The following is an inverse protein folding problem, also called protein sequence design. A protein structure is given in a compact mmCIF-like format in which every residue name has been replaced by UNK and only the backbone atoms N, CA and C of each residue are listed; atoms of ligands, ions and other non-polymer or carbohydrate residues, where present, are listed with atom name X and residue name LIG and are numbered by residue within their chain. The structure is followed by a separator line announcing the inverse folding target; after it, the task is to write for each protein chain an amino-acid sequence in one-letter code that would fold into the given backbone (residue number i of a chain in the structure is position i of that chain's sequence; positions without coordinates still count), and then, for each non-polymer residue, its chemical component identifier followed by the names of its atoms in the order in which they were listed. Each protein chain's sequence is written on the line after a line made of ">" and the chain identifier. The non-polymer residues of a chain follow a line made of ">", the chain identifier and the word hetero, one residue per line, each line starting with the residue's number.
data_IF_474669704018
#
_entry.id   IF_474669704018
#
_cell.length_a   1.000
_cell.length_b   1.000
_cell.length_c   1.000
_cell.angle_alpha   90.00
_cell.angle_beta   90.00
_cell.angle_gamma   90.00
#
_symmetry.space_group_name_H-M   'P 1'
#
loop_
_entity.id
_entity.type
_entity.pdbx_description
1 polymer ?
#
# COMPACT_ATOMS: atom_id res chain seq x y z
N UNK A 1 -18.23 -0.09 -29.56
CA UNK A 1 -17.64 -0.72 -28.39
C UNK A 1 -16.80 0.28 -27.39
N UNK A 2 -17.33 0.57 -26.24
CA UNK A 2 -16.79 2.00 -25.27
C UNK A 2 -15.57 0.92 -24.73
N UNK A 3 -14.30 1.46 -24.57
CA UNK A 3 -13.38 1.23 -24.15
C UNK A 3 -13.79 1.15 -22.65
N UNK A 4 -13.56 -0.21 -21.61
CA UNK A 4 -13.33 -0.15 -20.36
C UNK A 4 -12.50 0.95 -20.05
N UNK A 5 -13.04 1.61 -18.90
CA UNK A 5 -11.99 2.35 -18.59
C UNK A 5 -10.61 1.45 -17.51
N UNK A 6 -9.51 1.75 -18.81
CA UNK A 6 -8.24 0.58 -17.76
C UNK A 6 -8.48 1.01 -16.55
N UNK A 7 -8.67 -0.11 -15.40
CA UNK A 7 -8.50 -0.03 -14.00
C UNK A 7 -7.37 0.90 -13.35
N UNK A 8 -7.70 1.28 -12.18
CA UNK A 8 -6.43 1.95 -11.70
C UNK A 8 -5.14 1.07 -11.88
N UNK A 9 -3.76 1.56 -11.63
CA UNK A 9 -2.83 0.75 -11.05
C UNK A 9 -2.63 1.50 -9.93
N UNK A 10 -2.98 0.66 -8.54
CA UNK A 10 -3.17 0.80 -7.27
C UNK A 10 -1.62 0.31 -6.53
N UNK A 11 -0.75 2.14 -6.23
CA UNK A 11 0.55 1.59 -5.39
C UNK A 11 0.32 1.36 -3.70
N UNK A 12 0.65 -0.05 -3.09
CA UNK A 12 0.26 -0.22 -1.42
C UNK A 12 1.87 0.29 -0.82
N UNK A 13 2.26 1.10 -0.27
CA UNK A 13 3.19 1.31 0.46
C UNK A 13 2.93 1.12 1.70
N UNK A 14 4.07 0.65 2.63
CA UNK A 14 4.58 1.02 3.93
C UNK A 14 4.99 0.44 5.09
N UNK A 15 5.09 0.61 6.30
CA UNK A 15 5.83 0.31 7.37
C UNK A 15 6.00 -1.20 7.28
N UNK A 16 7.14 -1.48 7.73
CA UNK A 16 7.92 -2.80 7.63
C UNK A 16 7.00 -3.78 9.25
N UNK A 17 6.98 -3.27 9.79
CA UNK A 17 6.40 -2.97 11.59
C UNK A 17 4.80 -3.40 11.46
N UNK A 18 3.68 -2.78 10.08
CA UNK A 18 2.43 -2.70 10.17
C UNK A 18 2.03 -4.31 9.87
N UNK A 19 1.86 -5.20 10.30
CA UNK A 19 1.53 -6.35 10.32
C UNK A 19 0.01 -6.72 10.04
N UNK A 20 -1.14 -5.39 10.35
CA UNK A 20 -2.58 -5.92 10.75
C UNK A 20 -3.01 -4.30 9.98
N UNK A 21 -4.17 -4.20 8.71
CA UNK A 21 -4.38 -2.42 8.76
C UNK A 21 -5.37 -2.85 7.87
N UNK A 22 -6.96 -2.63 8.56
CA UNK A 22 -7.94 -3.02 8.22
C UNK A 22 -8.57 -1.66 7.28
N UNK A 23 -7.94 -0.60 7.46
CA UNK A 23 -8.34 0.49 6.35
C UNK A 23 -8.04 0.47 5.06
N UNK A 24 -6.64 -0.41 5.11
CA UNK A 24 -6.00 -0.41 3.94
C UNK A 24 -6.97 -1.93 2.81
N UNK A 25 -7.47 -2.49 3.95
CA UNK A 25 -7.93 -3.50 3.03
C UNK A 25 -9.45 -3.66 2.70
N UNK A 26 -10.20 -2.91 3.87
CA UNK A 26 -11.25 -2.15 3.29
C UNK A 26 -11.19 -1.05 2.36
N UNK A 27 -10.10 -0.49 1.77
CA UNK A 27 -9.70 0.53 0.80
C UNK A 27 -9.68 0.04 -0.61
N UNK A 28 -8.79 -1.07 -0.59
CA UNK A 28 -8.68 -1.86 -1.73
C UNK A 28 -10.00 -2.59 -2.19
N UNK A 29 -10.76 -3.53 -1.23
CA UNK A 29 -12.66 -3.89 -1.05
C UNK A 29 -13.54 -3.22 -1.93
N UNK A 30 -13.15 -2.05 -1.52
CA UNK A 30 -13.90 -0.80 -2.17
C UNK A 30 -13.75 -0.07 -3.64
N UNK A 31 -12.27 -0.31 -4.00
CA UNK A 31 -11.73 0.31 -5.01
C UNK A 31 -11.97 -1.34 -5.74
N UNK A 32 -11.99 -2.63 -5.46
CA UNK A 32 -11.97 -3.98 -6.60
C UNK A 32 -13.36 -4.52 -7.11
N UNK A 33 -14.88 -4.35 -5.73
CA UNK A 33 -16.28 -3.88 -5.62
C UNK A 33 -16.52 -3.26 -7.05
N UNK A 34 -15.85 -2.04 -7.30
CA UNK A 34 -16.39 -1.27 -7.85
C UNK A 34 -15.47 -1.23 -9.48
N UNK A 35 -15.11 -2.70 -9.82
CA UNK A 35 -14.05 -3.16 -10.81
C UNK A 35 -12.86 -1.88 -11.44
N UNK A 36 -12.60 -1.52 -10.33
CA UNK A 36 -11.42 -0.18 -10.23
C UNK A 36 -10.38 -0.49 -10.25
N UNK A 37 -9.74 -1.74 -9.67
CA UNK A 37 -8.05 -2.50 -9.89
C UNK A 37 -7.49 -2.90 -10.51
N UNK A 38 -6.89 -2.59 -11.51
CA UNK A 38 -6.17 -3.29 -12.57
C UNK A 38 -5.00 -4.39 -11.83
N UNK A 39 -4.54 -3.41 -11.70
CA UNK A 39 -3.54 -4.31 -10.53
C UNK A 39 -2.91 -3.48 -9.37
N UNK A 40 -2.40 -4.35 -8.11
CA UNK A 40 -1.26 -3.71 -7.35
C UNK A 40 -0.23 -3.94 -7.03
N UNK A 41 0.74 -2.54 -7.28
CA UNK A 41 2.26 -2.67 -7.27
C UNK A 41 2.95 -2.21 -5.76
N UNK A 42 3.61 -3.37 -5.10
CA UNK A 42 4.23 -2.98 -4.26
C UNK A 42 5.49 -3.01 -4.07
N UNK A 43 6.44 -2.79 -2.62
CA UNK A 43 8.27 -3.64 -2.60
C UNK A 43 8.42 -4.90 -2.59
N UNK A 44 7.43 -5.70 -2.17
CA UNK A 44 7.75 -7.09 -1.66
C UNK A 44 8.50 -7.15 -0.35
N UNK A 45 8.29 -6.12 0.38
CA UNK A 45 8.98 -5.87 1.83
C UNK A 45 7.90 -6.76 3.35
N UNK A 46 8.03 -7.11 4.04
CA UNK A 46 7.84 -7.33 5.03
C UNK A 46 6.33 -6.07 5.56
N UNK A 47 5.44 -6.52 6.09
CA UNK A 47 4.23 -5.52 6.78
C UNK A 47 3.49 -5.42 5.63
N UNK A 48 3.10 -4.44 5.06
CA UNK A 48 2.40 -3.58 4.49
C UNK A 48 2.15 -4.06 3.50
N UNK A 49 3.48 -3.79 2.87
CA UNK A 49 3.39 -4.75 1.41
C UNK A 49 3.55 -6.29 1.65
N UNK A 50 3.57 -7.05 2.38
CA UNK A 50 2.81 -9.02 2.61
C UNK A 50 1.60 -8.37 2.68
N UNK A 51 0.39 -7.86 3.26
CA UNK A 51 -0.71 -7.68 3.15
C UNK A 51 -1.09 -7.18 2.13
N UNK A 52 -0.97 -6.10 1.03
CA UNK A 52 -1.01 -5.66 0.04
C UNK A 52 -0.77 -7.52 -0.80
N UNK A 53 0.15 -7.89 -1.01
CA UNK A 53 0.62 -9.23 -1.69
C UNK A 53 -0.67 -10.35 -1.37
N UNK A 54 -1.05 -10.22 -0.30
CA UNK A 54 -1.75 -11.75 0.50
C UNK A 54 -3.45 -10.87 -0.09
N UNK A 55 -4.00 -9.60 0.11
CA UNK A 55 -5.15 -8.83 -0.70
C UNK A 55 -5.09 -9.10 -1.92
N UNK A 56 -4.18 -9.12 -2.94
CA UNK A 56 -4.17 -9.15 -4.32
C UNK A 56 -4.03 -11.12 -4.95
N UNK A 57 -3.21 -11.51 -4.04
CA UNK A 57 -3.66 -12.91 -4.21
C UNK A 57 -4.89 -13.59 -3.90
N UNK A 58 -5.96 -13.39 -2.56
CA UNK A 58 -7.19 -13.83 -2.70
C UNK A 58 -8.30 -13.60 -3.62
N UNK A 59 -7.88 -11.84 -3.83
CA UNK A 59 -9.10 -11.04 -5.00
C UNK A 59 -8.59 -11.89 -6.61
N UNK A 60 -7.57 -12.73 -7.00
CA UNK A 60 -6.84 -12.71 -7.90
C UNK A 60 -6.66 -11.46 -9.08
N UNK A 61 -6.07 -10.53 -8.16
CA UNK A 61 -6.01 -9.31 -8.65
C UNK A 61 -4.20 -9.09 -8.92
N UNK A 62 -3.63 -8.67 -10.03
CA UNK A 62 -2.50 -8.84 -10.79
C UNK A 62 -1.79 -8.25 -9.51
N UNK A 63 -0.40 -8.67 -8.98
CA UNK A 63 0.17 -8.23 -8.42
C UNK A 63 2.08 -7.63 -8.88
N UNK A 64 2.56 -6.83 -8.86
CA UNK A 64 3.86 -6.99 -9.23
C UNK A 64 4.90 -5.75 -8.23
N UNK A 65 5.56 -6.44 -7.61
CA UNK A 65 6.68 -6.77 -6.18
C UNK A 65 7.99 -6.02 -7.21
N UNK A 66 8.02 -4.43 -6.49
CA UNK A 66 9.42 -4.45 -7.60
C UNK A 66 10.71 -4.14 -6.30
N UNK A 67 11.31 -5.03 -6.43
CA UNK A 67 12.86 -5.26 -5.11
C UNK A 67 13.88 -4.12 -6.04
N UNK A 68 14.57 -3.78 -4.78
CA UNK A 68 15.82 -2.50 -5.18
C UNK A 68 16.64 -2.98 -5.99
N UNK A 69 16.99 -2.74 -7.36
CA UNK A 69 18.24 -3.11 -7.55
C UNK A 69 19.40 -2.85 -7.08
N UNK A 70 20.25 -3.31 -6.23
CA UNK A 70 21.43 -2.90 -5.44
C UNK A 70 22.85 -2.54 -6.27
N UNK A 71 22.91 -4.02 -7.27
CA UNK A 71 23.78 -3.28 -8.54
C UNK A 71 23.40 -2.60 -9.56
N UNK A 72 22.73 -2.06 -9.86
CA UNK A 72 22.68 -0.54 -10.74
C UNK A 72 22.61 0.42 -10.03
N UNK A 73 21.95 0.68 -8.55
CA UNK A 73 21.92 1.93 -7.72
C UNK A 73 22.69 2.07 -6.83
N UNK A 74 23.40 0.94 -6.36
CA UNK A 74 24.18 0.87 -4.67
C UNK A 74 23.04 1.42 -3.56
N UNK A 75 23.22 2.15 -2.69
CA UNK A 75 22.76 2.82 -1.68
C UNK A 75 21.53 3.66 -2.05
N UNK A 76 21.23 3.93 -3.11
CA UNK A 76 20.43 4.61 -3.50
C UNK A 76 19.21 3.68 -3.91
N UNK A 77 19.78 2.57 -4.16
CA UNK A 77 18.50 1.59 -5.21
C UNK A 77 16.90 1.58 -4.14
N UNK A 78 16.78 1.77 -2.96
CA UNK A 78 15.47 1.68 -2.29
C UNK A 78 15.05 2.98 -2.46
N UNK A 79 15.32 4.27 -2.76
CA UNK A 79 14.79 5.21 -3.47
C UNK A 79 14.44 5.13 -4.77
N UNK A 80 15.25 4.73 -5.90
CA UNK A 80 14.72 5.07 -6.95
C UNK A 80 13.33 3.72 -7.27
N UNK A 81 13.78 2.71 -6.26
CA UNK A 81 12.50 1.32 -6.75
C UNK A 81 11.18 2.63 -6.09
N UNK A 82 11.61 2.87 -4.87
CA UNK A 82 10.38 3.48 -4.23
C UNK A 82 9.65 4.62 -5.51
N UNK A 83 10.65 5.41 -6.00
CA UNK A 83 9.92 6.75 -7.01
C UNK A 83 9.35 5.71 -8.16
N UNK A 84 9.87 4.23 -8.61
CA UNK A 84 9.47 3.44 -9.58
C UNK A 84 8.51 3.01 -9.37
N UNK A 85 7.43 2.46 -8.56
CA UNK A 85 6.11 2.25 -7.69
C UNK A 85 5.12 3.27 -7.92
N UNK A 86 5.46 4.22 -7.01
CA UNK A 86 5.47 5.92 -7.54
C UNK A 86 4.70 6.32 -8.62
N UNK A 87 5.55 5.56 -9.48
CA UNK A 87 5.71 6.01 -10.91
C UNK A 87 4.70 5.18 -11.78
N UNK A 88 4.45 3.96 -11.63
CA UNK A 88 3.34 3.18 -12.38
C UNK A 88 1.74 3.56 -11.67
N UNK A 89 1.66 4.24 -10.58
CA UNK A 89 0.72 3.78 -10.04
C UNK A 89 -0.42 5.01 -10.16
N UNK A 90 -1.71 5.41 -10.05
CA UNK A 90 -2.56 5.98 -10.40
C UNK A 90 -2.84 6.75 -9.27
N UNK A 91 -2.73 5.82 -8.21
CA UNK A 91 -3.22 5.77 -6.76
C UNK A 91 -1.87 5.17 -5.50
N UNK A 92 -2.05 5.97 -4.97
CA UNK A 92 -1.00 5.54 -3.66
C UNK A 92 -1.46 5.42 -2.56
N UNK A 93 -1.46 4.26 -2.00
CA UNK A 93 -2.23 3.91 -0.54
C UNK A 93 -0.90 4.11 0.29
N UNK A 94 -0.94 4.70 1.36
CA UNK A 94 -0.12 4.72 2.23
C UNK A 94 -0.23 4.71 3.64
N UNK A 95 0.49 3.38 4.40
CA UNK A 95 0.05 3.04 5.71
C UNK A 95 1.74 3.21 6.23
N UNK A 96 1.21 4.25 7.37
CA UNK A 96 2.65 4.54 7.98
C UNK A 96 2.28 4.33 9.54
N UNK A 97 3.80 3.73 9.94
CA UNK A 97 3.74 3.53 11.54
C UNK A 97 4.18 5.01 12.39
N UNK A 98 4.37 6.16 11.50
CA UNK A 98 5.29 7.54 12.10
C UNK A 98 6.14 7.58 12.31
N UNK A 99 7.31 6.18 11.72
CA UNK A 99 8.47 6.11 11.95
C UNK A 99 9.43 5.79 10.67
N UNK A 100 8.50 4.97 9.96
CA UNK A 100 9.55 4.42 8.82
C UNK A 100 9.39 5.86 7.67
N UNK A 101 11.33 5.94 7.47
CA UNK A 101 12.01 6.50 6.36
C UNK A 101 11.44 6.36 5.34
N UNK A 102 11.44 4.80 5.07
CA UNK A 102 11.26 4.11 3.86
C UNK A 102 9.85 4.86 2.92
N UNK A 103 8.66 4.63 4.16
CA UNK A 103 7.32 4.87 3.84
C UNK A 103 7.02 6.57 3.66
N UNK A 104 8.01 7.04 4.19
CA UNK A 104 7.40 8.83 4.15
C UNK A 104 8.64 9.20 2.58
N UNK A 105 9.82 8.16 2.04
CA UNK A 105 10.37 8.34 0.82
C UNK A 105 9.12 8.50 -0.39
N UNK A 106 8.30 7.36 -0.16
CA UNK A 106 7.41 6.77 -0.92
C UNK A 106 6.13 8.49 -1.16
N UNK A 107 5.72 8.63 -0.10
CA UNK A 107 4.65 9.34 0.28
C UNK A 107 5.57 11.24 -0.54
N UNK A 108 6.97 11.13 -0.28
CA UNK A 108 7.08 12.22 -0.50
C UNK A 108 7.63 12.10 -2.61
N UNK A 109 7.73 10.83 -2.93
CA UNK A 109 8.01 10.98 -4.04
C UNK A 109 6.84 11.24 -4.91
N UNK A 110 5.67 10.90 -4.66
CA UNK A 110 3.75 10.87 -4.99
C UNK A 110 3.76 12.01 -4.88
N UNK A 111 4.02 13.17 -4.20
CA UNK A 111 3.56 14.36 -3.52
C UNK A 111 4.51 15.44 -4.76
N UNK A 112 5.84 14.54 -5.15
CA UNK A 112 6.50 15.30 -6.28
C UNK A 112 6.28 14.98 -7.52
N UNK A 113 5.59 13.75 -7.97
CA UNK A 113 4.73 13.61 -8.93
C UNK A 113 3.50 14.55 -9.44
N UNK A 114 2.66 14.68 -8.18
CA UNK A 114 1.18 15.32 -8.16
C UNK A 114 0.59 13.82 -8.37
N UNK A 115 0.84 12.65 -7.96
CA UNK A 115 0.24 11.52 -7.80
C UNK A 115 -0.87 11.43 -6.68
N UNK A 116 -2.26 10.87 -6.79
CA UNK A 116 -3.16 11.21 -5.96
C UNK A 116 -2.65 10.17 -4.58
N UNK A 117 -2.74 10.53 -3.52
CA UNK A 117 -2.21 9.54 -2.13
C UNK A 117 -3.60 10.14 -1.53
N UNK A 118 -4.03 8.49 -0.37
CA UNK A 118 -4.22 8.43 0.86
C UNK A 118 -3.68 7.66 1.93
N UNK A 119 -3.84 8.59 2.74
CA UNK A 119 -3.20 8.08 3.69
C UNK A 119 -4.11 7.59 4.80
N UNK A 120 -3.46 6.35 4.88
CA UNK A 120 -4.59 4.95 5.88
C UNK A 120 -3.70 5.20 7.07
N UNK A 121 -4.84 5.49 8.16
CA UNK A 121 -4.47 4.52 9.97
C UNK A 121 -3.93 3.61 10.35
N UNK A 122 -2.99 3.28 10.85
CA UNK A 122 -2.73 2.12 11.78
C UNK A 122 -3.77 2.23 12.62
N UNK A 123 -4.69 0.79 12.99
CA UNK A 123 -5.53 1.42 14.25
C UNK A 123 -4.39 1.07 15.45
N UNK A 124 -4.22 1.91 16.49
CA UNK A 124 -3.96 2.10 17.62
C UNK A 124 -3.43 0.50 18.55
N UNK A 125 -2.16 -0.03 18.67
CA UNK A 125 -2.11 -1.41 19.00
C UNK A 125 -2.94 -1.12 20.49
N UNK A 126 -4.02 -1.31 20.90
CA UNK A 126 -5.29 -1.94 22.05
C UNK A 126 -6.20 -1.00 22.40
N UNK A 127 -6.90 -1.40 21.29
CA UNK A 127 -8.15 -1.31 21.52
C UNK A 127 -9.19 -2.66 21.02
N UNK A 128 -8.55 -3.84 21.72
CA UNK A 128 -9.34 -4.79 21.98
C UNK A 128 -10.57 -4.14 22.74
N UNK A 129 -11.88 -4.52 22.19
CA UNK A 129 -12.92 -4.54 23.53
C UNK A 129 -12.84 -5.32 24.35
N UNK A 130 -12.90 -4.56 25.99
CA UNK A 130 -12.53 -4.89 27.12
C UNK A 130 -13.88 -5.44 27.17
N UNK A 131 -14.07 -7.16 27.23
CA UNK A 131 -14.80 -8.06 27.46
C UNK A 131 -15.25 -8.06 28.86
N UNK A 132 -15.94 -7.21 29.56
CA UNK A 132 -16.13 -7.22 31.10
C UNK A 132 -16.50 -6.22 31.46
N UNK A 133 -17.60 -6.10 32.26
CA UNK A 133 -18.71 -7.04 32.75
C UNK A 133 -19.72 -6.17 33.70
N UNK A 134 -21.02 -7.04 33.88
CA UNK A 134 -21.88 -6.44 34.47
C UNK A 134 -21.46 -5.79 36.17
N UNK A 135 -22.52 -4.66 35.75
CA UNK A 135 -22.36 -3.76 37.19
C UNK A 135 -23.77 -2.59 37.55
N UNK A 136 -25.03 -3.42 37.93
CA UNK A 136 -25.82 -2.88 37.75
C UNK A 136 -25.77 -2.44 39.50
#
# INVERSE_FOLDING_TARGET
>A
MAAVPAGLVVAVVGSRSVTSCEALLRRLDALHVLGQVAEVVSGGAAGVDTLAAGWAGRNLVPLTELRPDYAAHGAGATHVRNAEIVRRADLVLVVWDGVSKGTLSSARAAARRGRRCEWLGVAAPGTAPVAGGLGL
#
